data_IF_685888636014
#
_entry.id   IF_685888636014
#
_cell.length_a   1.000
_cell.length_b   1.000
_cell.length_c   1.000
_cell.angle_alpha   90.00
_cell.angle_beta   90.00
_cell.angle_gamma   90.00
#
_symmetry.space_group_name_H-M   'P 1'
#
loop_
_entity.id
_entity.type
_entity.pdbx_description
1 polymer ?
#
# COMPACT_ATOMS: atom_id res chain seq x y z
N UNK A 1 -16.71 -2.42 -25.03
CA UNK A 1 -15.64 -1.57 -24.70
C UNK A 1 -14.30 -2.59 -24.93
N UNK A 2 -13.77 -1.54 -24.90
CA UNK A 2 -11.67 -2.26 -25.44
C UNK A 2 -11.63 -2.99 -23.65
N UNK A 3 -10.66 -3.92 -24.12
CA UNK A 3 -10.44 -4.42 -22.92
C UNK A 3 -8.94 -3.59 -22.53
N UNK A 4 -8.99 -3.40 -21.49
CA UNK A 4 -7.99 -3.01 -20.53
C UNK A 4 -6.97 -3.65 -20.52
N UNK A 5 -5.95 -3.11 -20.17
CA UNK A 5 -4.65 -3.80 -20.49
C UNK A 5 -4.18 -3.99 -19.09
N UNK A 6 -3.77 -5.07 -17.93
CA UNK A 6 -3.93 -6.01 -17.08
C UNK A 6 -3.20 -4.96 -16.30
N UNK A 7 -1.38 -4.27 -16.93
CA UNK A 7 -0.40 -3.44 -15.93
C UNK A 7 -1.23 -2.76 -15.80
N UNK A 8 -2.00 -1.70 -16.17
CA UNK A 8 -2.31 -0.39 -16.42
C UNK A 8 -3.80 0.03 -15.08
N UNK A 9 -3.44 0.57 -13.94
CA UNK A 9 -4.24 1.03 -13.40
C UNK A 9 -4.83 2.44 -13.77
N UNK A 10 -6.54 2.35 -13.34
CA UNK A 10 -6.79 3.57 -13.76
C UNK A 10 -7.03 4.16 -12.46
N UNK A 11 -5.84 5.94 -12.66
CA UNK A 11 -5.91 6.52 -11.41
C UNK A 11 -7.23 7.09 -10.76
N UNK A 12 -7.41 6.87 -9.03
CA UNK A 12 -8.02 7.38 -7.98
C UNK A 12 -8.98 8.40 -8.61
N UNK A 13 -7.92 9.25 -8.48
CA UNK A 13 -8.69 10.52 -9.34
C UNK A 13 -7.68 11.39 -10.01
N UNK A 14 -8.48 11.91 -10.81
CA UNK A 14 -7.34 12.99 -12.02
C UNK A 14 -8.02 14.35 -11.98
N UNK A 15 -7.15 15.38 -11.95
CA UNK A 15 -7.22 16.70 -11.53
C UNK A 15 -6.87 17.41 -13.30
N UNK A 16 -7.36 18.49 -13.65
CA UNK A 16 -6.95 19.45 -14.80
C UNK A 16 -6.01 19.88 -14.92
N UNK A 17 -5.03 19.77 -13.99
CA UNK A 17 -3.69 20.21 -14.01
C UNK A 17 -2.86 19.08 -14.64
N UNK A 18 -3.06 17.51 -14.62
CA UNK A 18 -2.62 16.68 -15.49
C UNK A 18 -2.22 15.56 -14.52
N UNK A 19 -2.19 16.32 -13.31
CA UNK A 19 -2.04 15.34 -11.90
C UNK A 19 -2.73 14.31 -11.74
N UNK A 20 -2.40 13.26 -11.12
CA UNK A 20 -3.59 11.88 -11.26
C UNK A 20 -2.81 11.26 -10.06
N UNK A 21 -4.27 10.84 -9.16
CA UNK A 21 -3.85 10.20 -7.66
C UNK A 21 -4.50 8.67 -8.04
N UNK A 22 -3.23 7.54 -7.80
CA UNK A 22 -3.59 6.51 -7.36
C UNK A 22 -3.90 5.72 -6.05
N UNK A 23 -4.61 5.15 -5.89
CA UNK A 23 -4.63 4.69 -4.24
C UNK A 23 -4.12 3.26 -4.39
N UNK A 24 -3.27 2.43 -3.77
CA UNK A 24 -2.86 1.23 -3.66
C UNK A 24 -2.96 0.65 -2.06
N UNK A 25 -3.05 -0.93 -1.62
CA UNK A 25 -2.69 -1.37 -0.83
C UNK A 25 -1.62 -2.40 -0.73
N UNK A 26 -0.86 -2.10 0.28
CA UNK A 26 0.18 -3.13 0.61
C UNK A 26 -0.08 -3.72 1.63
N UNK A 27 -1.24 -5.08 1.12
CA UNK A 27 -1.83 -6.14 2.03
C UNK A 27 -2.82 -4.98 3.25
N UNK A 28 -2.54 -6.09 4.36
CA UNK A 28 -3.31 -5.35 6.00
C UNK A 28 -2.58 -6.12 7.10
N UNK A 29 -2.85 -5.21 8.24
CA UNK A 29 -2.50 -5.77 9.52
C UNK A 29 -3.47 -6.25 10.17
N UNK A 30 -3.39 -7.71 10.84
CA UNK A 30 -4.58 -8.54 11.82
C UNK A 30 -3.97 -7.84 13.08
N UNK A 31 -5.20 -7.54 13.97
CA UNK A 31 -5.05 -7.43 15.05
C UNK A 31 -6.07 -7.36 15.91
N UNK A 32 -6.36 -6.88 17.03
CA UNK A 32 -7.46 -7.09 18.01
C UNK A 32 -8.05 -5.37 17.70
N UNK A 33 -9.39 -5.31 18.14
CA UNK A 33 -9.97 -3.81 18.45
C UNK A 33 -9.40 -3.47 19.61
N UNK A 34 -9.48 -3.72 20.62
CA UNK A 34 -8.77 -3.33 21.72
C UNK A 34 -7.72 -2.89 22.01
N UNK A 35 -6.33 -3.04 20.82
CA UNK A 35 -5.11 -2.54 20.63
C UNK A 35 -5.15 -1.41 20.21
N UNK A 36 -6.89 -0.75 19.12
CA UNK A 36 -6.95 0.24 18.31
C UNK A 36 -7.32 1.64 19.07
N UNK A 37 -8.48 0.73 19.87
CA UNK A 37 -9.44 1.80 20.48
C UNK A 37 -9.69 1.32 22.14
N UNK A 38 -9.07 1.97 22.76
CA UNK A 38 -9.36 1.70 24.57
C UNK A 38 -11.13 1.74 24.91
N UNK A 39 -10.97 0.35 25.57
CA UNK A 39 -12.11 -0.29 26.30
C UNK A 39 -13.71 -1.04 25.12
N UNK A 40 -12.46 -1.64 23.83
CA UNK A 40 -13.02 -2.43 23.02
C UNK A 40 -12.39 -3.73 23.42
N UNK A 41 -13.43 -4.89 22.75
CA UNK A 41 -13.16 -6.22 23.25
C UNK A 41 -11.85 -6.55 22.20
N UNK A 42 -12.05 -8.17 22.50
CA UNK A 42 -10.99 -8.54 21.72
C UNK A 42 -10.93 -9.43 19.98
N UNK A 43 -12.47 -8.83 20.09
CA UNK A 43 -12.79 -8.92 18.18
C UNK A 43 -11.66 -9.01 17.26
N UNK A 44 -11.48 -9.91 16.62
CA UNK A 44 -10.54 -9.32 15.13
C UNK A 44 -10.77 -8.17 14.70
N UNK A 45 -9.85 -7.48 14.47
CA UNK A 45 -10.14 -6.24 13.35
C UNK A 45 -8.51 -6.46 12.81
N UNK A 46 -8.81 -6.19 10.89
CA UNK A 46 -7.74 -5.71 9.93
C UNK A 46 -8.10 -4.43 9.64
N UNK A 47 -6.69 -3.77 9.81
CA UNK A 47 -6.14 -2.58 9.26
C UNK A 47 -5.88 -2.78 7.79
N UNK A 48 -6.40 -2.26 7.06
CA UNK A 48 -5.47 -1.92 5.34
C UNK A 48 -4.57 -0.56 5.39
N UNK A 49 -3.81 -1.49 4.94
CA UNK A 49 -2.15 -0.38 4.53
C UNK A 49 -2.42 0.19 3.57
N UNK A 50 -2.72 1.85 2.97
CA UNK A 50 -2.97 1.85 2.17
C UNK A 50 -1.36 2.95 1.61
N UNK A 51 -1.08 3.33 0.14
CA UNK A 51 0.15 3.94 -0.06
C UNK A 51 -0.32 4.90 -1.23
N UNK A 52 -0.20 5.99 -1.65
CA UNK A 52 -0.64 6.74 -2.76
C UNK A 52 1.11 7.20 -3.79
N UNK A 53 0.23 7.15 -4.92
CA UNK A 53 1.25 7.86 -6.49
C UNK A 53 0.70 8.63 -6.71
N UNK A 54 1.09 10.09 -6.69
CA UNK A 54 0.97 11.17 -7.65
C UNK A 54 1.72 11.27 -8.71
N UNK A 55 1.28 10.80 -9.73
CA UNK A 55 1.71 11.32 -11.11
C UNK A 55 1.52 12.97 -11.46
N UNK A 56 3.03 13.40 -11.83
CA UNK A 56 3.24 14.88 -11.95
C UNK A 56 4.00 14.96 -12.82
N UNK A 57 3.42 15.88 -13.93
CA UNK A 57 4.36 16.30 -15.12
C UNK A 57 5.64 16.52 -14.92
N UNK A 58 5.98 16.99 -14.06
CA UNK A 58 7.89 16.80 -13.92
C UNK A 58 7.90 15.89 -12.94
N UNK A 59 7.51 14.88 -12.59
CA UNK A 59 8.04 13.62 -11.78
C UNK A 59 7.12 13.35 -10.64
N UNK A 60 7.19 11.66 -10.71
CA UNK A 60 6.04 10.82 -9.37
C UNK A 60 6.18 11.16 -8.20
N UNK A 61 4.79 11.27 -7.00
CA UNK A 61 5.87 11.17 -5.58
C UNK A 61 4.95 9.58 -5.66
N UNK A 62 5.58 9.00 -4.61
CA UNK A 62 5.21 8.49 -3.50
C UNK A 62 4.69 9.06 -2.26
N UNK A 63 3.64 8.37 -2.08
CA UNK A 63 3.04 8.75 -0.37
C UNK A 63 3.16 7.72 0.26
N UNK A 64 3.57 7.14 1.07
CA UNK A 64 4.14 6.13 2.50
C UNK A 64 4.60 4.91 2.32
N UNK A 65 4.41 4.77 0.92
CA UNK A 65 4.55 3.49 0.55
C UNK A 65 4.22 1.90 0.54
N UNK A 66 3.50 2.07 1.89
CA UNK A 66 2.99 0.75 2.20
C UNK A 66 3.91 -0.02 3.39
N UNK A 67 3.50 -0.95 3.90
CA UNK A 67 4.49 -1.93 3.92
C UNK A 67 6.03 -2.47 3.53
N UNK A 68 6.55 -2.86 3.84
CA UNK A 68 8.01 -3.27 3.02
C UNK A 68 7.88 -4.62 2.79
N UNK A 69 8.80 -5.51 2.17
CA UNK A 69 8.52 -6.63 1.51
C UNK A 69 8.64 -7.66 2.60
N UNK A 70 9.79 -7.50 3.43
CA UNK A 70 9.52 -8.17 4.25
C UNK A 70 8.40 -8.64 5.08
N UNK A 71 7.25 -7.86 4.85
CA UNK A 71 5.76 -8.61 5.61
C UNK A 71 5.85 -9.47 4.96
N UNK A 72 5.69 -9.78 3.46
CA UNK A 72 5.35 -11.04 2.77
C UNK A 72 6.31 -11.79 2.84
N UNK A 73 7.55 -11.69 3.21
CA UNK A 73 8.46 -13.00 3.20
C UNK A 73 8.92 -13.68 4.49
N UNK A 74 9.41 -12.54 5.44
CA UNK A 74 9.70 -13.35 6.59
C UNK A 74 9.37 -12.33 7.70
N UNK A 75 8.21 -11.50 8.06
CA UNK A 75 7.66 -10.68 8.88
C UNK A 75 8.39 -10.96 10.17
N UNK A 76 8.33 -12.02 11.07
CA UNK A 76 8.79 -12.49 12.48
C UNK A 76 10.23 -12.34 12.44
N UNK A 77 11.20 -12.20 11.45
CA UNK A 77 12.21 -11.89 11.78
C UNK A 77 12.57 -10.37 11.64
N UNK A 78 11.57 -9.69 11.19
CA UNK A 78 11.93 -8.37 10.67
C UNK A 78 10.89 -7.65 12.32
N UNK A 79 10.36 -8.18 12.59
CA UNK A 79 9.21 -7.45 13.44
C UNK A 79 9.56 -7.91 15.10
N UNK A 80 10.11 -9.45 14.84
CA UNK A 80 9.69 -10.09 15.99
C UNK A 80 8.44 -10.40 16.60
N UNK A 81 8.19 -10.01 18.04
CA UNK A 81 6.91 -10.41 18.75
C UNK A 81 6.08 -9.43 18.41
N UNK A 82 6.54 -8.67 18.34
CA UNK A 82 5.21 -7.34 17.46
C UNK A 82 4.27 -8.16 16.84
N UNK A 83 4.70 -8.84 15.54
CA UNK A 83 3.59 -9.35 15.10
C UNK A 83 2.90 -10.06 15.75
N UNK A 84 2.98 -10.51 16.76
CA UNK A 84 1.55 -11.40 17.65
C UNK A 84 0.60 -10.44 18.25
N UNK A 85 0.71 -9.15 18.16
CA UNK A 85 -0.05 -8.38 18.25
C UNK A 85 -0.47 -7.27 17.48
N UNK A 86 0.36 -7.73 16.09
CA UNK A 86 -0.14 -6.53 14.88
C UNK A 86 0.45 -7.06 13.91
N UNK A 87 -0.32 -8.53 12.93
CA UNK A 87 0.07 -9.45 12.54
C UNK A 87 0.36 -9.01 10.84
N UNK A 88 0.95 -8.61 10.36
CA UNK A 88 1.23 -8.14 9.18
C UNK A 88 0.44 -8.84 7.91
N UNK A 89 -0.04 -8.96 6.67
CA UNK A 89 -0.29 -9.68 6.02
C UNK A 89 -0.47 -9.37 4.22
N UNK A 90 0.61 -9.92 3.88
CA UNK A 90 0.98 -9.32 2.46
C UNK A 90 1.64 -10.26 1.63
N UNK A 91 0.92 -10.29 0.46
CA UNK A 91 1.90 -11.33 -0.71
C UNK A 91 2.86 -10.03 -1.33
N UNK A 92 3.98 -10.85 -1.96
CA UNK A 92 5.01 -10.09 -2.92
C UNK A 92 4.73 -8.98 -3.38
N UNK A 93 3.47 -9.96 -4.09
CA UNK A 93 2.90 -8.47 -5.89
C UNK A 93 2.15 -7.63 -5.12
N UNK A 94 2.01 -7.23 -3.52
CA UNK A 94 1.18 -6.18 -3.00
C UNK A 94 2.62 -4.75 -2.80
N UNK A 95 3.59 -5.78 -3.08
CA UNK A 95 4.80 -4.92 -2.36
C UNK A 95 4.77 -3.37 -3.35
N UNK A 96 4.71 -2.31 -2.74
CA UNK A 96 4.90 -1.05 -3.49
C UNK A 96 5.64 -1.04 -4.48
N UNK A 97 7.05 -1.20 -4.74
CA UNK A 97 7.16 -1.29 -5.68
C UNK A 97 7.27 -2.63 -6.60
N UNK A 98 6.92 -3.71 -6.56
CA UNK A 98 5.75 -4.07 -7.46
C UNK A 98 4.08 -3.82 -7.98
N UNK A 99 3.68 -3.33 -7.63
CA UNK A 99 2.31 -2.31 -7.44
C UNK A 99 2.66 -1.20 -8.47
N UNK A 100 3.69 -0.66 -8.67
CA UNK A 100 4.41 0.42 -9.29
C UNK A 100 4.26 0.23 -10.92
N UNK A 101 5.02 -0.60 -10.74
CA UNK A 101 4.89 -1.91 -12.11
C UNK A 101 3.74 -1.83 -13.40
N UNK A 102 2.24 -1.40 -12.67
CA UNK A 102 0.91 -1.47 -12.86
C UNK A 102 0.80 -0.58 -13.86
N UNK A 103 1.52 1.04 -13.17
CA UNK A 103 1.29 2.09 -13.94
C UNK A 103 2.24 2.61 -14.91
N UNK A 104 2.23 3.47 -15.71
CA UNK A 104 3.28 4.24 -16.24
C UNK A 104 4.01 5.19 -15.58
N UNK A 105 4.61 4.62 -14.88
CA UNK A 105 5.45 5.78 -13.62
C UNK A 105 6.79 5.85 -14.61
N UNK A 106 7.37 7.40 -14.17
CA UNK A 106 8.35 7.93 -14.62
C UNK A 106 9.27 7.20 -13.31
N UNK A 107 10.70 6.70 -13.12
CA UNK A 107 11.67 6.19 -12.29
C UNK A 107 12.09 7.11 -11.53
N UNK A 108 11.93 8.44 -11.87
CA UNK A 108 12.17 9.65 -10.94
C UNK A 108 11.52 10.35 -9.77
N UNK A 109 11.44 8.95 -9.14
CA UNK A 109 10.23 9.41 -8.14
C UNK A 109 10.29 9.84 -6.84
N UNK A 110 10.12 10.60 -6.14
CA UNK A 110 10.76 11.27 -4.85
C UNK A 110 9.60 10.55 -4.19
N UNK A 111 10.13 9.69 -3.03
CA UNK A 111 9.29 9.57 -1.56
C UNK A 111 9.51 10.15 -0.67
N UNK A 112 7.92 10.55 -0.24
CA UNK A 112 7.77 11.21 1.04
C UNK A 112 7.29 10.04 2.35
#
# INVERSE_FOLDING_TARGET
MKKKDKDIFEPTTKFNTGIKLYMFQTGSIKTKLKFIKMNQSDEPYEIPVPWFLIKHPEGDVIIDGGMPIEAAIDKHKHWGSVVEAYDPVMKTSEWCRDQVKTVNTNLSLIHI
#
